data_IF_116136674142
#
_entry.id   IF_116136674142
#
_cell.length_a   1.000
_cell.length_b   1.000
_cell.length_c   1.000
_cell.angle_alpha   90.00
_cell.angle_beta   90.00
_cell.angle_gamma   90.00
#
_symmetry.space_group_name_H-M   'P 1'
#
loop_
_entity.id
_entity.type
_entity.pdbx_description
1 polymer ?
#
# COMPACT_ATOMS: atom_id res chain seq x y z
N UNK A 1 -7.09 -8.59 -9.46
CA UNK A 1 -7.33 -8.24 -10.82
C UNK A 1 -6.62 -6.76 -10.79
N UNK A 2 -6.73 -6.55 -12.31
CA UNK A 2 -6.13 -5.19 -12.62
C UNK A 2 -7.56 -4.14 -12.81
N UNK A 3 -7.71 -4.33 -11.62
CA UNK A 3 -8.96 -2.52 -11.64
C UNK A 3 -8.65 -1.45 -11.84
N UNK A 4 -7.59 -1.09 -11.65
CA UNK A 4 -6.87 0.21 -12.17
C UNK A 4 -7.24 0.38 -14.06
N UNK A 5 -6.78 -0.87 -14.24
CA UNK A 5 -7.26 -0.52 -16.28
C UNK A 5 -8.36 -0.72 -16.38
N UNK A 6 -9.35 -0.67 -15.45
CA UNK A 6 -11.05 -0.39 -15.94
C UNK A 6 -11.58 0.55 -16.00
N UNK A 7 -12.84 1.09 -17.16
CA UNK A 7 -13.09 2.16 -17.47
C UNK A 7 -13.73 2.94 -16.12
N UNK A 8 -14.52 3.79 -16.07
CA UNK A 8 -15.14 4.70 -14.77
C UNK A 8 -16.35 3.95 -14.57
N UNK A 9 -17.04 3.40 -15.47
CA UNK A 9 -18.56 2.59 -15.53
C UNK A 9 -18.70 1.31 -14.76
N UNK A 10 -17.15 0.97 -15.30
CA UNK A 10 -16.83 -0.66 -14.74
C UNK A 10 -16.44 -0.31 -13.43
N UNK A 11 -15.48 0.43 -12.87
CA UNK A 11 -15.01 1.03 -11.55
C UNK A 11 -16.71 1.20 -10.52
N UNK A 12 -17.57 2.10 -11.05
CA UNK A 12 -18.64 2.18 -10.78
C UNK A 12 -19.41 0.69 -10.05
N UNK A 13 -19.69 0.21 -10.79
CA UNK A 13 -20.31 -1.01 -10.77
C UNK A 13 -19.44 -1.94 -9.77
N UNK A 14 -18.09 -1.80 -9.80
CA UNK A 14 -17.06 -2.88 -8.84
C UNK A 14 -17.42 -1.73 -7.35
N UNK A 15 -17.17 -0.40 -7.31
CA UNK A 15 -17.85 0.12 -5.99
C UNK A 15 -18.75 -0.25 -5.23
N UNK A 16 -20.25 -0.55 -6.03
CA UNK A 16 -21.36 -0.58 -5.69
C UNK A 16 -21.28 -2.38 -4.85
N UNK A 17 -20.50 -3.21 -6.16
CA UNK A 17 -20.69 -4.69 -5.78
C UNK A 17 -19.61 -4.66 -4.36
N UNK A 18 -18.96 -4.24 -3.96
CA UNK A 18 -17.91 -4.17 -3.03
C UNK A 18 -18.22 -3.53 -2.00
N UNK A 19 -19.73 -2.40 -2.11
CA UNK A 19 -19.83 -1.81 -0.78
C UNK A 19 -20.90 -2.95 -0.58
N UNK A 20 -21.77 -3.68 -1.33
CA UNK A 20 -22.44 -4.18 -0.75
C UNK A 20 -21.83 -5.76 -0.25
N UNK A 21 -20.49 -6.18 -0.59
CA UNK A 21 -19.88 -7.37 -0.11
C UNK A 21 -19.60 -6.77 1.73
N UNK A 22 -19.07 -5.83 1.94
CA UNK A 22 -18.32 -5.45 3.07
C UNK A 22 -19.86 -4.58 3.52
N UNK A 23 -20.76 -4.31 3.22
CA UNK A 23 -22.23 -4.38 4.70
C UNK A 23 -22.37 -5.29 4.69
N UNK A 24 -22.52 -7.01 4.01
CA UNK A 24 -23.13 -8.24 4.65
C UNK A 24 -21.86 -8.94 5.66
N UNK A 25 -20.41 -8.65 5.05
CA UNK A 25 -19.49 -8.63 6.47
C UNK A 25 -19.67 -7.92 7.67
N UNK A 26 -20.11 -7.25 7.50
CA UNK A 26 -20.26 -6.25 8.62
C UNK A 26 -21.75 -6.77 9.17
N UNK A 27 -22.45 -6.90 8.76
CA UNK A 27 -24.17 -7.50 9.37
C UNK A 27 -23.69 -8.77 9.80
N UNK A 28 -23.04 -9.53 8.95
CA UNK A 28 -22.50 -11.03 9.77
C UNK A 28 -21.64 -10.36 11.27
N UNK A 29 -20.72 -10.11 10.77
CA UNK A 29 -20.32 -9.84 12.17
C UNK A 29 -20.77 -9.13 13.61
N UNK A 30 -21.56 -8.29 13.00
CA UNK A 30 -22.43 -8.19 14.07
C UNK A 30 -23.59 -8.99 14.52
N UNK A 31 -23.64 -9.83 13.97
CA UNK A 31 -24.55 -11.02 14.32
C UNK A 31 -23.93 -11.70 15.04
N UNK A 32 -22.69 -12.16 14.78
CA UNK A 32 -21.70 -13.37 15.41
C UNK A 32 -21.24 -12.47 16.84
N UNK A 33 -21.21 -11.66 16.92
CA UNK A 33 -20.80 -11.11 18.23
C UNK A 33 -21.93 -10.57 19.09
N UNK A 34 -23.08 -10.10 18.51
CA UNK A 34 -24.10 -9.77 19.44
C UNK A 34 -24.09 -8.21 19.67
N UNK A 35 -23.75 -7.86 18.65
CA UNK A 35 -23.63 -6.28 18.57
C UNK A 35 -24.52 -5.45 17.93
N UNK A 36 -25.52 -4.91 19.03
CA UNK A 36 -26.76 -4.10 18.26
C UNK A 36 -26.99 -2.51 18.60
N UNK A 37 -25.70 -1.90 18.85
CA UNK A 37 -25.42 -0.72 18.97
C UNK A 37 -24.30 -0.05 18.26
N UNK A 38 -24.43 0.45 16.93
CA UNK A 38 -22.76 1.01 16.49
C UNK A 38 -23.32 3.08 16.21
N UNK A 39 -22.52 3.48 17.01
CA UNK A 39 -22.31 4.93 16.58
C UNK A 39 -21.80 5.15 15.11
N UNK A 40 -21.10 4.40 14.53
CA UNK A 40 -20.68 4.81 13.30
C UNK A 40 -19.68 3.56 12.37
N UNK A 41 -19.81 3.79 11.02
CA UNK A 41 -18.64 2.84 10.37
C UNK A 41 -17.77 3.55 10.16
N UNK A 42 -16.11 3.29 10.42
CA UNK A 42 -14.78 3.83 9.54
C UNK A 42 -14.92 2.85 8.00
N UNK A 43 -14.80 3.15 7.20
CA UNK A 43 -14.33 2.44 6.02
C UNK A 43 -13.53 3.20 5.32
N UNK A 44 -12.43 2.73 5.01
CA UNK A 44 -11.05 3.18 4.43
C UNK A 44 -11.35 2.81 2.66
N UNK A 45 -12.76 1.55 2.38
CA UNK A 45 -12.61 0.79 1.07
C UNK A 45 -11.42 0.59 1.01
N UNK A 46 -10.99 0.29 -0.56
CA UNK A 46 -9.63 -0.20 -1.21
C UNK A 46 -9.52 0.59 -1.94
N UNK A 47 -8.40 1.25 -1.94
CA UNK A 47 -7.46 1.96 -3.24
C UNK A 47 -7.43 1.51 -4.70
N UNK A 48 -7.71 2.29 -5.72
CA UNK A 48 -8.02 1.59 -6.99
C UNK A 48 -6.87 2.57 -7.66
N UNK A 49 -7.01 3.59 -8.02
CA UNK A 49 -6.53 4.91 -8.60
C UNK A 49 -5.66 5.67 -7.29
N UNK A 50 -4.74 6.17 -7.56
CA UNK A 50 -4.43 6.88 -6.95
C UNK A 50 -3.13 7.81 -7.62
N UNK A 51 -3.44 9.41 -7.61
CA UNK A 51 -2.32 10.13 -8.83
C UNK A 51 -2.73 11.55 -7.73
N UNK A 52 -2.23 11.62 -6.79
CA UNK A 52 -2.03 12.95 -5.74
C UNK A 52 -1.41 14.15 -7.11
N UNK A 53 -1.83 15.65 -7.27
CA UNK A 53 -2.56 16.15 -6.15
C UNK A 53 -4.08 16.08 -7.21
N UNK A 54 -4.37 15.40 -8.03
CA UNK A 54 -5.18 15.52 -9.02
C UNK A 54 -6.52 14.29 -8.30
N UNK A 55 -6.81 13.01 -7.82
CA UNK A 55 -7.37 12.29 -7.48
C UNK A 55 -6.68 11.22 -6.35
N UNK A 56 -7.91 10.97 -5.88
CA UNK A 56 -7.42 9.32 -5.22
C UNK A 56 -9.05 8.45 -5.36
N UNK A 57 -8.88 7.46 -6.02
CA UNK A 57 -10.33 6.70 -5.53
C UNK A 57 -10.18 5.28 -5.00
N UNK A 58 -11.08 5.28 -3.90
CA UNK A 58 -11.42 3.81 -3.35
C UNK A 58 -12.27 3.10 -3.59
N UNK A 59 -12.79 2.20 -3.50
CA UNK A 59 -13.66 1.76 -3.91
C UNK A 59 -14.60 1.14 -2.63
N UNK A 60 -15.73 0.29 -2.19
CA UNK A 60 -16.25 0.20 -0.90
C UNK A 60 -17.46 1.73 -0.57
N UNK A 61 -18.31 1.73 -2.02
CA UNK A 61 -19.74 2.84 -1.91
C UNK A 61 -19.97 3.07 -0.28
N UNK A 62 -19.48 4.02 0.24
CA UNK A 62 -19.84 4.36 2.01
C UNK A 62 -21.63 4.28 2.25
N UNK A 63 -22.45 4.86 0.19
CA UNK A 63 -23.69 5.25 0.83
C UNK A 63 -24.20 3.68 0.92
N UNK A 64 -23.55 2.93 0.17
CA UNK A 64 -24.45 1.61 0.25
C UNK A 64 -24.48 0.69 1.60
N UNK A 65 -23.14 1.32 1.83
CA UNK A 65 -22.65 0.28 3.58
C UNK A 65 -23.59 1.44 4.33
N UNK A 66 -23.79 2.51 4.43
CA UNK A 66 -24.79 3.03 5.21
C UNK A 66 -26.53 2.70 5.37
N UNK A 67 -26.85 2.67 3.62
CA UNK A 67 -28.44 2.18 3.22
C UNK A 67 -28.32 0.64 3.80
N UNK A 68 -27.66 -0.73 3.63
CA UNK A 68 -27.58 -2.06 3.95
C UNK A 68 -27.34 -2.07 5.68
N UNK A 69 -26.63 -1.23 6.19
CA UNK A 69 -26.28 -1.45 8.11
C UNK A 69 -27.42 -0.82 8.94
N UNK A 70 -28.07 0.54 8.10
CA UNK A 70 -28.61 0.95 8.51
C UNK A 70 -27.99 2.24 9.86
N UNK A 71 -26.88 2.31 9.16
CA UNK A 71 -25.64 2.92 10.65
C UNK A 71 -24.71 4.20 9.85
N UNK A 72 -24.33 4.89 10.06
CA UNK A 72 -23.91 6.03 9.73
C UNK A 72 -22.72 5.64 9.32
N UNK A 73 -21.96 6.43 8.21
CA UNK A 73 -20.77 5.60 7.20
C UNK A 73 -19.92 6.76 7.34
N UNK A 74 -18.67 6.73 7.49
CA UNK A 74 -17.80 7.03 7.38
C UNK A 74 -16.50 6.92 6.03
N UNK A 75 -16.70 7.48 5.53
CA UNK A 75 -15.57 7.33 4.42
C UNK A 75 -14.92 8.24 3.69
N UNK A 76 -14.02 8.05 2.17
CA UNK A 76 -13.37 8.73 1.79
C UNK A 76 -12.27 9.80 2.38
N UNK A 77 -11.41 9.24 3.04
CA UNK A 77 -10.40 9.93 4.48
C UNK A 77 -9.61 10.97 3.42
N UNK A 78 -9.03 10.08 2.04
CA UNK A 78 -8.43 10.24 1.37
C UNK A 78 -8.31 12.30 0.58
N UNK A 79 -9.76 11.80 0.44
CA UNK A 79 -10.40 13.12 -0.58
C UNK A 79 -10.39 14.30 -0.19
N UNK A 80 -10.24 14.66 1.26
CA UNK A 80 -10.53 16.11 1.81
C UNK A 80 -8.75 16.58 1.79
N UNK A 81 -8.39 15.67 2.07
CA UNK A 81 -6.30 16.01 2.26
C UNK A 81 -5.89 16.10 0.77
N UNK A 82 -5.97 15.73 -0.67
CA UNK A 82 -6.33 16.07 -1.72
C UNK A 82 -6.63 17.64 -2.01
N UNK A 83 -7.65 17.79 -1.79
CA UNK A 83 -8.86 19.14 -1.94
C UNK A 83 -7.81 20.33 -0.76
N UNK A 84 -7.04 20.02 -0.18
CA UNK A 84 -6.24 21.28 0.43
C UNK A 84 -5.06 21.08 0.23
N UNK A 85 -4.76 20.21 -0.46
CA UNK A 85 -3.37 20.63 -1.82
C UNK A 85 -2.53 19.29 -1.08
N UNK A 86 -2.96 18.68 -0.16
CA UNK A 86 -2.43 17.61 0.14
C UNK A 86 -1.66 16.50 -1.01
N UNK A 87 -1.33 15.00 -0.24
CA UNK A 87 -0.96 14.06 -1.40
C UNK A 87 -2.31 13.30 -1.02
N UNK A 88 -3.19 13.14 0.22
CA UNK A 88 -3.93 12.07 0.56
C UNK A 88 -3.20 10.66 0.85
N UNK A 89 -2.09 10.52 1.05
CA UNK A 89 -1.20 9.49 1.77
C UNK A 89 0.15 9.79 1.89
N UNK A 90 1.09 8.99 2.59
CA UNK A 90 0.07 7.90 4.06
C UNK A 90 -1.18 8.28 5.16
N UNK A 91 -2.00 7.43 5.48
CA UNK A 91 -3.18 8.22 6.49
C UNK A 91 -2.59 7.25 7.57
N UNK A 92 -1.83 5.97 7.62
CA UNK A 92 -0.98 5.88 9.33
C UNK A 92 -0.70 6.69 9.87
N UNK A 93 0.03 7.89 9.29
CA UNK A 93 0.58 8.61 10.69
C UNK A 93 -0.31 9.68 11.65
N UNK A 94 -1.48 9.71 11.17
CA UNK A 94 -2.44 9.97 12.28
C UNK A 94 -2.84 8.72 13.40
N UNK A 95 -2.79 7.58 12.64
CA UNK A 95 -2.51 6.40 13.98
C UNK A 95 -1.28 6.68 14.98
N UNK A 96 -0.28 6.53 13.80
CA UNK A 96 1.02 6.89 14.86
C UNK A 96 1.14 7.50 16.07
N UNK A 97 0.51 8.83 15.35
CA UNK A 97 0.80 10.03 16.74
C UNK A 97 -0.21 9.86 17.95
N UNK A 98 -1.57 9.01 17.49
CA UNK A 98 -1.95 9.04 18.47
C UNK A 98 -1.92 7.53 19.85
N UNK A 99 -1.43 6.70 18.56
CA UNK A 99 -1.18 5.00 19.27
C UNK A 99 0.52 4.75 19.56
N UNK A 100 1.40 5.65 19.21
CA UNK A 100 2.52 5.46 18.96
C UNK A 100 3.45 6.43 19.56
N UNK A 101 2.65 7.59 20.30
CA UNK A 101 3.32 9.06 20.94
C UNK A 101 4.73 8.91 21.66
N UNK A 102 4.78 7.33 21.93
CA UNK A 102 6.29 7.43 22.37
C UNK A 102 7.98 7.03 22.05
N UNK A 103 7.22 7.20 20.66
CA UNK A 103 8.44 6.26 19.74
C UNK A 103 8.63 8.14 18.40
N UNK A 104 9.86 7.91 18.62
CA UNK A 104 10.10 9.09 17.55
C UNK A 104 9.88 9.06 15.89
N UNK A 105 9.80 7.96 15.93
CA UNK A 105 9.41 7.95 14.12
C UNK A 105 8.33 6.09 14.22
N UNK A 106 7.79 6.17 13.16
CA UNK A 106 7.06 4.80 12.79
C UNK A 106 7.22 4.13 11.47
N UNK A 107 7.99 2.85 11.07
CA UNK A 107 8.24 2.86 9.82
C UNK A 107 6.92 1.49 10.03
N UNK A 108 6.60 1.55 8.86
CA UNK A 108 5.27 0.49 8.31
C UNK A 108 5.98 -0.45 6.93
N UNK A 109 5.92 -1.21 7.07
CA UNK A 109 6.37 -2.41 6.30
C UNK A 109 5.44 -3.28 5.55
N UNK A 110 4.68 -2.29 5.25
CA UNK A 110 3.50 -2.93 4.16
C UNK A 110 3.73 -3.63 2.73
N UNK A 111 2.76 -2.86 1.52
CA UNK A 111 3.38 -2.96 0.20
C UNK A 111 4.30 -2.24 -0.30
N UNK A 112 4.23 -0.80 -0.07
CA UNK A 112 5.33 0.47 0.40
C UNK A 112 5.81 0.14 1.96
N UNK A 113 6.59 0.19 1.53
CA UNK A 113 7.41 0.94 3.16
C UNK A 113 7.11 2.58 3.35
N UNK A 114 6.60 3.14 4.26
CA UNK A 114 6.11 4.49 4.95
C UNK A 114 7.07 4.84 5.97
N UNK A 115 7.48 5.80 6.17
CA UNK A 115 7.87 6.90 7.46
C UNK A 115 7.31 7.39 7.97
N UNK A 116 6.85 7.93 9.34
CA UNK A 116 6.27 8.83 9.67
C UNK A 116 6.79 9.21 10.99
N UNK A 117 7.48 10.64 11.27
CA UNK A 117 8.20 11.30 12.54
C UNK A 117 8.10 12.55 12.90
N UNK A 118 8.20 12.80 13.73
CA UNK A 118 8.09 14.40 14.17
C UNK A 118 6.98 14.65 15.60
N UNK A 119 6.99 15.40 15.94
CA UNK A 119 6.58 15.97 17.43
C UNK A 119 4.83 16.45 16.82
N UNK A 120 3.97 16.13 17.93
CA UNK A 120 2.63 16.24 17.92
C UNK A 120 1.79 17.75 17.51
N UNK A 121 2.94 18.47 16.67
CA UNK A 121 2.55 19.65 15.86
C UNK A 121 2.86 19.56 14.56
N UNK A 122 3.93 18.66 14.68
CA UNK A 122 4.52 19.12 13.06
C UNK A 122 5.08 17.28 12.38
N UNK A 123 4.61 16.28 12.70
CA UNK A 123 4.36 15.61 11.83
C UNK A 123 4.72 15.29 10.63
N UNK A 124 5.44 14.58 10.24
CA UNK A 124 5.79 14.69 8.64
C UNK A 124 5.67 12.80 8.38
N UNK A 125 5.49 12.72 7.00
CA UNK A 125 5.14 11.28 6.51
C UNK A 125 5.83 11.27 4.87
N UNK A 126 6.68 9.97 4.89
CA UNK A 126 6.25 10.04 2.96
C UNK A 126 6.50 8.01 3.01
N UNK A 127 6.31 7.96 2.17
CA UNK A 127 6.49 6.88 1.52
C UNK A 127 8.62 6.51 0.98
N UNK A 128 8.88 5.53 1.45
CA UNK A 128 10.41 5.37 1.03
C UNK A 128 10.82 4.42 -0.27
N UNK A 129 10.14 3.25 0.09
CA UNK A 129 10.24 2.29 -1.56
C UNK A 129 8.98 1.36 -0.97
N UNK A 130 9.53 0.44 -2.63
CA UNK A 130 8.51 -0.75 -2.88
C UNK A 130 9.46 -1.56 -1.86
N UNK A 131 8.16 -2.42 -1.33
CA UNK A 131 8.41 -3.16 0.02
C UNK A 131 7.76 -4.30 -0.10
N UNK A 132 6.74 -5.19 0.08
CA UNK A 132 6.67 -6.91 0.04
C UNK A 132 5.32 -6.57 -1.39
N UNK A 133 5.76 -5.38 -2.26
CA UNK A 133 4.77 -5.31 -3.75
C UNK A 133 6.32 -6.22 -3.92
N UNK A 134 7.74 -5.81 -4.47
CA UNK A 134 8.74 -6.35 -4.42
C UNK A 134 9.26 -7.35 -4.67
N UNK A 135 9.44 -7.64 -3.44
CA UNK A 135 9.33 -9.13 -2.54
C UNK A 135 8.73 -10.35 -2.94
N UNK A 136 7.42 -9.82 -2.72
CA UNK A 136 6.35 -10.83 -3.63
C UNK A 136 6.52 -11.43 -4.68
N UNK A 137 7.03 -10.55 -5.97
CA UNK A 137 7.59 -10.83 -7.29
C UNK A 137 8.37 -11.40 -7.27
N UNK A 138 9.50 -11.53 -6.57
CA UNK A 138 10.24 -12.06 -6.62
C UNK A 138 10.74 -13.40 -5.64
N UNK A 139 9.60 -13.96 -4.38
CA UNK A 139 9.55 -14.69 -4.17
C UNK A 139 8.44 -16.26 -5.06
N UNK A 140 7.89 -15.54 -5.97
CA UNK A 140 7.46 -16.55 -7.14
C UNK A 140 8.16 -17.06 -8.14
N UNK A 141 9.64 -16.67 -8.30
CA UNK A 141 10.83 -17.79 -8.59
C UNK A 141 10.72 -19.11 -7.71
N UNK A 142 10.44 -19.16 -6.37
CA UNK A 142 10.06 -20.06 -5.68
C UNK A 142 9.34 -20.82 -5.40
N UNK A 143 8.35 -20.56 -6.70
CA UNK A 143 6.85 -21.16 -6.50
C UNK A 143 6.20 -20.53 -4.55
N UNK A 144 6.28 -19.68 -4.41
CA UNK A 144 5.82 -18.51 -3.49
C UNK A 144 5.21 -17.20 -3.64
N UNK A 145 4.09 -17.12 -2.93
CA UNK A 145 3.09 -16.16 -3.14
C UNK A 145 4.03 -15.12 -2.37
N UNK A 146 4.86 -15.06 -0.97
CA UNK A 146 5.66 -14.50 -0.50
C UNK A 146 6.73 -15.34 0.36
N UNK A 147 7.57 -14.37 0.93
CA UNK A 147 8.64 -14.57 1.55
C UNK A 147 8.42 -15.07 3.24
N UNK A 148 7.71 -16.45 3.79
CA UNK A 148 7.12 -15.95 4.90
C UNK A 148 8.32 -16.51 5.66
N UNK A 149 8.50 -15.51 6.85
CA UNK A 149 9.50 -15.29 8.05
C UNK A 149 10.59 -14.88 7.21
N UNK A 150 11.00 -14.08 5.66
CA UNK A 150 12.02 -13.76 5.68
C UNK A 150 13.26 -15.46 5.47
N UNK A 151 12.69 -16.63 5.24
CA UNK A 151 13.54 -17.58 4.89
C UNK A 151 13.99 -18.10 3.60
N UNK A 152 13.59 -17.21 2.45
CA UNK A 152 13.90 -17.18 1.50
C UNK A 152 15.12 -15.93 1.22
N UNK A 153 14.81 -14.87 1.71
CA UNK A 153 15.77 -14.04 1.63
C UNK A 153 17.16 -14.55 3.21
N UNK A 154 16.80 -15.06 3.69
CA UNK A 154 17.99 -15.24 5.00
C UNK A 154 19.02 -16.17 4.12
N UNK A 155 18.58 -16.50 2.90
CA UNK A 155 19.28 -17.52 2.39
C UNK A 155 20.65 -16.91 1.03
N UNK A 156 19.95 -15.61 0.94
CA UNK A 156 21.07 -14.73 0.17
C UNK A 156 21.61 -14.22 0.31
N UNK A 157 22.25 -13.28 -0.06
CA UNK A 157 23.73 -12.13 0.56
C UNK A 157 23.35 -10.65 -0.48
N UNK A 158 23.12 -9.47 0.48
CA UNK A 158 23.06 -8.44 0.18
C UNK A 158 24.10 -8.14 -0.98
N UNK A 159 23.35 -7.42 -2.38
CA UNK A 159 24.07 -7.22 -3.34
C UNK A 159 24.48 -5.62 -3.51
N UNK A 160 25.83 -5.04 -2.90
CA UNK A 160 25.85 -2.81 -2.75
C UNK A 160 25.56 -2.90 -3.92
N UNK A 161 26.08 -3.65 -5.39
CA UNK A 161 25.76 -2.62 -6.65
C UNK A 161 23.85 -2.74 -6.94
N UNK A 162 23.45 -3.11 -6.57
CA UNK A 162 22.09 -3.31 -6.94
C UNK A 162 21.30 -2.09 -5.88
N UNK A 163 21.91 -2.33 -4.44
CA UNK A 163 21.65 -1.25 -3.91
C UNK A 163 21.31 0.03 -4.43
N UNK A 164 23.21 0.15 -4.53
CA UNK A 164 23.24 1.53 -5.20
C UNK A 164 22.56 1.87 -6.27
N UNK A 165 22.32 0.97 -7.14
CA UNK A 165 21.71 1.28 -8.46
C UNK A 165 19.95 1.52 -8.33
N UNK A 166 18.99 0.62 -6.87
CA UNK A 166 17.78 1.15 -6.35
C UNK A 166 17.86 3.11 -5.67
N UNK A 167 18.66 3.19 -5.48
CA UNK A 167 19.07 4.66 -4.50
C UNK A 167 19.35 5.62 -5.20
N UNK A 168 19.83 5.10 -6.46
CA UNK A 168 19.83 6.40 -7.64
C UNK A 168 18.87 6.31 -8.66
N UNK A 169 17.43 5.66 -7.57
CA UNK A 169 15.99 5.95 -8.81
C UNK A 169 15.71 7.61 -8.38
N UNK A 170 15.11 8.01 -9.32
CA UNK A 170 14.83 9.72 -9.06
C UNK A 170 13.88 9.72 -8.03
N UNK A 171 12.85 8.96 -7.36
CA UNK A 171 12.17 9.09 -6.19
C UNK A 171 12.58 9.61 -5.05
N UNK A 172 14.08 8.62 -4.63
CA UNK A 172 14.81 8.82 -3.65
C UNK A 172 15.43 9.94 -3.08
N UNK A 173 15.75 10.45 -4.31
CA UNK A 173 16.11 12.18 -4.59
C UNK A 173 15.43 13.03 -3.95
N UNK A 174 14.56 12.79 -4.43
CA UNK A 174 12.94 14.13 -4.17
C UNK A 174 13.32 14.39 -2.68
N UNK A 175 13.29 15.75 -2.47
CA UNK A 175 13.03 16.65 -1.12
C UNK A 175 11.24 16.81 -0.77
N UNK A 176 11.69 16.45 1.02
CA UNK A 176 9.89 17.36 1.32
C UNK A 176 9.19 15.90 1.29
N UNK A 177 7.79 16.03 2.04
CA UNK A 177 6.63 15.13 1.61
C UNK A 177 6.09 14.76 0.09
N UNK A 178 6.77 13.16 0.02
CA UNK A 178 5.95 12.56 -1.13
C UNK A 178 5.54 11.19 -1.31
N UNK A 179 4.85 10.76 -2.49
CA UNK A 179 3.84 9.80 -2.05
C UNK A 179 4.44 8.97 -3.33
N UNK A 180 4.51 7.67 -3.49
CA UNK A 180 4.73 6.80 -4.60
C UNK A 180 3.74 6.17 -5.30
N UNK A 181 4.21 6.85 -6.98
CA UNK A 181 2.88 6.03 -7.33
C UNK A 181 3.32 4.86 -7.95
N UNK A 182 2.69 3.89 -7.53
CA UNK A 182 2.69 2.47 -7.47
C UNK A 182 3.18 1.68 -8.68
N UNK A 183 2.37 2.20 -10.00
CA UNK A 183 2.80 2.07 -11.18
C UNK A 183 4.42 1.92 -12.10
N UNK A 184 4.23 3.15 -11.15
CA UNK A 184 5.61 4.04 -11.95
C UNK A 184 6.84 3.18 -11.24
N UNK A 185 6.76 3.17 -9.61
CA UNK A 185 7.16 2.60 -9.04
C UNK A 185 7.68 0.85 -9.09
N UNK A 186 6.47 0.71 -9.66
CA UNK A 186 7.08 -1.07 -10.20
C UNK A 186 7.56 -1.12 -11.27
N UNK A 187 7.08 0.01 -11.96
CA UNK A 187 7.95 -0.18 -13.51
C UNK A 187 9.24 0.28 -13.52
N UNK A 188 9.43 1.17 -12.59
CA UNK A 188 11.29 1.55 -12.56
C UNK A 188 11.77 0.18 -11.44
N UNK A 189 11.43 -0.10 -10.79
CA UNK A 189 12.18 -0.68 -9.92
C UNK A 189 12.60 -2.46 -10.32
N UNK A 190 11.15 -2.78 -11.16
CA UNK A 190 10.96 -4.08 -11.61
C UNK A 190 11.91 -4.12 -12.68
N UNK A 191 12.05 -3.12 -13.90
CA UNK A 191 13.00 -2.95 -14.94
C UNK A 191 14.62 -2.66 -14.79
N UNK A 192 14.67 -2.39 -13.59
CA UNK A 192 16.29 -2.33 -12.89
C UNK A 192 16.59 -3.48 -12.77
N UNK A 193 15.23 -4.20 -11.67
CA UNK A 193 16.02 -5.62 -10.94
C UNK A 193 15.98 -6.58 -12.38
N UNK A 194 14.81 -6.81 -13.37
CA UNK A 194 15.05 -7.72 -13.85
C UNK A 194 16.45 -7.27 -15.09
N UNK A 195 16.74 -6.12 -15.62
CA UNK A 195 17.95 -5.86 -16.30
C UNK A 195 19.30 -6.34 -15.26
N UNK A 196 19.41 -6.47 -14.32
CA UNK A 196 20.15 -6.58 -13.21
C UNK A 196 20.28 -8.29 -13.36
N UNK A 197 19.18 -8.97 -13.38
CA UNK A 197 19.20 -10.16 -13.57
C UNK A 197 19.50 -10.79 -14.93
N UNK A 198 19.08 -10.04 -16.13
CA UNK A 198 19.21 -10.68 -17.22
C UNK A 198 21.00 -10.52 -18.02
N UNK A 199 21.41 -9.58 -17.17
CA UNK A 199 22.70 -9.27 -17.76
C UNK A 199 23.80 -10.23 -17.07
N UNK A 200 23.28 -10.74 -15.82
CA UNK A 200 24.22 -12.18 -15.42
C UNK A 200 23.54 -13.67 -15.72
N UNK A 201 23.23 -13.88 -16.99
CA UNK A 201 22.77 -14.86 -17.74
C UNK A 201 23.59 -16.28 -17.59
N UNK A 202 24.37 -16.59 -17.37
CA UNK A 202 25.39 -17.21 -16.46
C UNK A 202 25.46 -17.65 -15.02
N UNK A 203 24.25 -17.58 -14.16
CA UNK A 203 24.02 -17.48 -12.59
C UNK A 203 22.37 -18.29 -12.48
N UNK A 204 22.60 -19.14 -11.74
CA UNK A 204 20.85 -19.87 -11.52
C UNK A 204 20.40 -18.82 -10.60
N UNK A 205 18.90 -18.40 -11.86
CA UNK A 205 18.10 -17.79 -11.00
C UNK A 205 17.25 -18.02 -9.55
N UNK A 206 17.71 -19.49 -9.42
CA UNK A 206 16.97 -19.66 -7.72
C UNK A 206 18.20 -18.90 -6.81
N UNK A 207 19.32 -19.04 -7.43
CA UNK A 207 20.33 -18.71 -6.42
C UNK A 207 20.86 -17.35 -6.70
N UNK A 208 20.70 -16.57 -7.59
CA UNK A 208 20.58 -14.81 -7.56
C UNK A 208 19.25 -14.61 -6.90
N UNK A 209 17.95 -15.43 -7.03
CA UNK A 209 17.02 -14.56 -6.64
C UNK A 209 17.06 -14.60 -5.14
N UNK A 210 17.40 -15.32 -4.42
CA UNK A 210 18.11 -15.24 -2.67
C UNK A 210 18.60 -13.95 -2.42
N UNK A 211 19.43 -13.54 -3.63
CA UNK A 211 20.29 -12.43 -3.16
C UNK A 211 19.71 -11.16 -3.19
N UNK A 212 18.66 -11.25 -4.03
CA UNK A 212 17.43 -10.53 -4.28
C UNK A 212 16.44 -10.02 -3.10
N UNK A 213 16.19 -11.39 -2.48
CA UNK A 213 14.91 -10.83 -1.64
C UNK A 213 16.09 -11.09 -0.54
N UNK A 214 17.75 -10.66 -0.12
CA UNK A 214 17.79 -10.71 1.03
C UNK A 214 18.07 -8.83 0.68
#
# INVERSE_FOLDING_TARGET
GNIHLKNDLEIKKIDLDYGILISQKILEFLNDNNISNLDFISSHGHTVKHKPPYYSIQIGNGKIIRELTNVTTINNFRVQDIRLGGQGAPLVPIGDKYLFSNYDSCLNLGGIANISFGNSGSTKAFDICGCNILLNKYSKIYDKEFDEFGILSSKGKVIPELIERLDSISYSLIEGPKSLDKEKLLNDNYKLIDDYLADKSDIDLKKTGYNVLA
#
